data_IF_993371001671
#
_entry.id   IF_993371001671
#
_cell.length_a   1.000
_cell.length_b   1.000
_cell.length_c   1.000
_cell.angle_alpha   90.00
_cell.angle_beta   90.00
_cell.angle_gamma   90.00
#
_symmetry.space_group_name_H-M   'P 1'
#
loop_
_entity.id
_entity.type
_entity.pdbx_description
1 polymer ?
#
# COMPACT_ATOMS: atom_id res chain seq x y z
N UNK A 1 35.35 23.16 5.20
CA UNK A 1 35.66 22.08 5.90
C UNK A 1 34.72 21.00 5.36
N UNK A 2 35.50 19.77 4.77
CA UNK A 2 36.41 19.16 4.45
C UNK A 2 36.96 19.02 3.50
N UNK A 3 37.79 18.79 2.31
CA UNK A 3 37.84 18.36 1.08
C UNK A 3 39.42 17.75 1.13
N UNK A 4 39.75 16.38 1.71
CA UNK A 4 40.88 15.76 1.85
C UNK A 4 40.88 14.90 0.22
N UNK A 5 41.99 15.57 0.00
CA UNK A 5 42.66 14.48 -1.45
C UNK A 5 43.47 13.19 -1.04
N UNK A 6 43.46 12.28 -1.84
CA UNK A 6 44.23 10.70 -1.42
C UNK A 6 43.93 10.53 -2.72
N UNK A 7 45.33 11.00 -3.69
CA UNK A 7 46.33 10.43 -4.29
C UNK A 7 46.68 9.15 -4.42
N UNK A 8 46.04 8.69 -4.58
CA UNK A 8 46.88 7.05 -4.97
C UNK A 8 48.18 6.18 -5.65
N UNK A 9 48.91 5.89 -5.15
CA UNK A 9 50.43 5.70 -6.17
C UNK A 9 50.56 4.32 -6.65
N UNK A 10 50.59 4.41 -7.48
CA UNK A 10 50.80 3.60 -8.90
C UNK A 10 52.43 2.96 -9.09
N UNK A 11 52.85 1.94 -7.87
CA UNK A 11 54.09 1.31 -8.65
C UNK A 11 54.43 0.24 -9.77
N UNK A 12 54.80 0.55 -10.90
CA UNK A 12 54.90 -0.61 -11.99
C UNK A 12 56.09 -1.57 -11.19
N UNK A 13 55.30 -3.08 -11.69
CA UNK A 13 56.88 -4.41 -11.06
C UNK A 13 56.32 -5.67 -11.53
N UNK A 14 56.31 -5.95 -12.63
CA UNK A 14 57.19 -7.35 -13.32
C UNK A 14 56.10 -8.74 -13.01
N UNK A 15 55.86 -9.15 -13.98
CA UNK A 15 55.42 -10.51 -13.93
C UNK A 15 55.52 -11.83 -13.32
N UNK A 16 54.90 -12.96 -12.93
CA UNK A 16 54.78 -14.43 -13.32
C UNK A 16 53.47 -15.47 -13.12
N UNK A 17 53.35 -15.81 -13.79
CA UNK A 17 51.94 -16.64 -13.84
C UNK A 17 51.81 -17.45 -12.72
N UNK A 18 50.20 -17.55 -12.55
CA UNK A 18 48.93 -18.17 -11.82
C UNK A 18 47.93 -18.41 -12.48
N UNK A 19 48.01 -19.89 -12.39
CA UNK A 19 46.71 -20.30 -13.48
C UNK A 19 45.22 -19.75 -13.47
N UNK A 20 44.78 -19.72 -14.60
CA UNK A 20 43.64 -18.76 -14.86
C UNK A 20 42.20 -19.46 -14.55
N UNK A 21 41.90 -19.39 -13.02
CA UNK A 21 41.06 -20.13 -12.30
C UNK A 21 40.28 -18.61 -11.08
N UNK A 22 39.42 -17.78 -11.93
CA UNK A 22 39.29 -16.81 -10.83
C UNK A 22 40.12 -15.60 -10.61
N UNK A 23 40.32 -14.47 -11.74
CA UNK A 23 40.74 -13.68 -11.65
C UNK A 23 39.46 -12.68 -12.73
N UNK A 24 38.83 -12.17 -11.60
CA UNK A 24 37.91 -11.33 -12.53
C UNK A 24 38.58 -10.03 -12.82
N UNK A 25 37.84 -9.20 -13.87
CA UNK A 25 38.78 -8.58 -14.28
C UNK A 25 38.16 -7.02 -13.74
N UNK A 26 39.10 -6.39 -13.67
CA UNK A 26 38.64 -5.37 -12.11
C UNK A 26 37.90 -4.56 -13.14
N UNK A 27 37.48 -4.38 -14.10
CA UNK A 27 36.34 -3.63 -15.38
C UNK A 27 34.62 -4.31 -15.12
N UNK A 28 34.72 -5.85 -15.12
CA UNK A 28 33.94 -6.57 -15.01
C UNK A 28 33.46 -6.39 -13.04
N UNK A 29 34.80 -6.32 -12.27
CA UNK A 29 33.95 -6.03 -10.41
C UNK A 29 33.13 -4.75 -10.43
N UNK A 30 34.04 -3.76 -11.48
CA UNK A 30 33.03 -2.27 -11.53
C UNK A 30 31.75 -2.83 -12.09
N UNK A 31 31.58 -3.32 -12.74
CA UNK A 31 30.41 -3.15 -13.17
C UNK A 31 29.44 -3.91 -12.65
N UNK A 32 29.61 -5.15 -11.54
CA UNK A 32 28.84 -5.66 -10.75
C UNK A 32 28.70 -4.64 -9.57
N UNK A 33 29.88 -3.82 -9.16
CA UNK A 33 29.33 -3.14 -8.00
C UNK A 33 28.40 -1.74 -8.41
N UNK A 34 28.26 -1.63 -9.77
CA UNK A 34 27.37 -0.07 -10.38
C UNK A 34 25.99 -0.70 -10.17
N UNK A 35 25.78 -2.67 -10.69
CA UNK A 35 24.58 -3.15 -11.21
C UNK A 35 23.99 -3.03 -9.29
N UNK A 36 24.90 -3.83 -8.44
CA UNK A 36 24.75 -3.77 -7.06
C UNK A 36 24.20 -2.54 -6.58
N UNK A 37 24.88 -1.30 -6.83
CA UNK A 37 24.57 -0.35 -5.78
C UNK A 37 23.20 0.22 -6.75
N UNK A 38 22.93 0.52 -7.77
CA UNK A 38 21.64 1.07 -8.90
C UNK A 38 20.64 -0.11 -8.06
N UNK A 39 20.48 -1.59 -8.05
CA UNK A 39 19.50 -2.39 -7.36
C UNK A 39 19.43 -1.78 -5.86
N UNK A 40 20.17 -1.65 -5.25
CA UNK A 40 19.99 -1.16 -4.05
C UNK A 40 19.44 -0.07 -3.61
N UNK A 41 20.07 0.93 -4.92
CA UNK A 41 19.58 2.02 -4.75
C UNK A 41 17.97 2.62 -4.94
N UNK A 42 17.72 1.48 -6.34
CA UNK A 42 16.15 1.02 -6.56
C UNK A 42 15.27 0.34 -5.30
N UNK A 43 15.64 -0.57 -4.59
CA UNK A 43 15.90 -1.07 -3.52
C UNK A 43 15.22 -0.17 -2.21
N UNK A 44 16.15 0.70 -1.67
CA UNK A 44 16.26 1.86 -1.05
C UNK A 44 15.24 3.05 -1.30
N UNK A 45 15.03 3.28 -2.29
CA UNK A 45 14.35 4.26 -3.19
C UNK A 45 12.46 3.59 -3.17
N UNK A 46 12.64 2.62 -3.29
CA UNK A 46 11.12 1.51 -3.20
C UNK A 46 10.52 1.57 -1.77
N UNK A 47 11.59 1.01 -0.68
CA UNK A 47 11.69 1.36 0.31
C UNK A 47 11.13 2.34 1.59
N UNK A 48 11.58 3.44 1.01
CA UNK A 48 11.67 4.77 1.23
C UNK A 48 9.79 5.15 1.12
N UNK A 49 9.91 4.83 -0.36
CA UNK A 49 8.33 5.16 -1.03
C UNK A 49 7.04 4.58 -0.11
N UNK A 50 7.02 3.08 0.24
CA UNK A 50 6.94 1.98 0.79
C UNK A 50 6.63 2.87 2.29
N UNK A 51 7.37 3.37 3.04
CA UNK A 51 7.47 3.87 4.93
C UNK A 51 6.66 5.44 4.15
N UNK A 52 6.78 5.72 3.76
CA UNK A 52 5.82 7.07 3.15
C UNK A 52 4.71 7.24 3.39
N UNK A 53 4.34 6.21 2.31
CA UNK A 53 2.91 5.89 2.11
C UNK A 53 2.16 4.88 3.52
N UNK A 54 3.20 4.07 3.76
CA UNK A 54 2.30 3.82 5.51
C UNK A 54 1.84 4.80 6.21
N UNK A 55 2.89 5.84 5.96
CA UNK A 55 3.00 7.36 7.10
C UNK A 55 1.96 7.68 6.88
N UNK A 56 1.37 8.25 5.50
CA UNK A 56 -0.14 8.91 5.29
C UNK A 56 -0.89 8.02 5.36
N UNK A 57 -0.93 6.68 4.92
CA UNK A 57 -2.26 5.61 5.89
C UNK A 57 -2.61 5.88 6.61
N UNK A 58 -1.42 5.76 7.59
CA UNK A 58 -1.64 5.87 8.93
C UNK A 58 -2.63 7.52 9.47
N UNK A 59 -1.92 8.17 9.14
CA UNK A 59 -2.47 9.49 9.11
C UNK A 59 -4.16 9.93 9.04
N UNK A 60 -4.53 8.93 7.71
CA UNK A 60 -5.86 8.62 7.81
C UNK A 60 -7.29 8.67 8.75
N UNK A 61 -6.85 7.76 10.29
CA UNK A 61 -7.34 7.90 11.21
C UNK A 61 -7.55 9.28 11.90
N UNK A 62 -7.01 10.79 11.60
CA UNK A 62 -6.72 11.37 12.33
C UNK A 62 -7.03 13.03 11.26
N UNK A 63 -7.35 13.13 10.05
CA UNK A 63 -7.88 13.58 9.00
C UNK A 63 -9.43 13.75 9.40
N UNK A 64 -9.69 14.99 8.75
CA UNK A 64 -11.20 15.10 8.82
C UNK A 64 -12.10 14.21 7.97
N UNK A 65 -13.50 13.85 8.28
CA UNK A 65 -14.15 12.58 7.93
C UNK A 65 -14.30 12.85 6.30
N UNK A 66 -15.03 13.92 5.85
CA UNK A 66 -14.48 14.66 4.38
C UNK A 66 -13.14 14.18 3.13
N UNK A 67 -11.81 14.38 4.11
CA UNK A 67 -11.06 14.21 3.51
C UNK A 67 -10.71 12.18 3.54
N UNK A 68 -10.96 11.70 4.41
CA UNK A 68 -11.38 10.02 4.31
C UNK A 68 -12.14 10.03 3.96
N UNK A 69 -13.46 10.31 3.71
CA UNK A 69 -14.35 9.75 2.24
C UNK A 69 -13.84 10.19 0.90
N UNK A 70 -13.35 11.21 0.45
CA UNK A 70 -12.79 11.27 -0.63
C UNK A 70 -11.20 10.72 -1.02
N UNK A 71 -10.44 10.18 0.00
CA UNK A 71 -9.24 9.36 -0.42
C UNK A 71 -10.10 7.67 -0.58
N UNK A 72 -11.24 7.37 -0.05
CA UNK A 72 -12.16 6.52 -0.17
C UNK A 72 -12.84 5.99 -1.26
N UNK A 73 -12.81 7.41 -1.74
CA UNK A 73 -13.66 7.18 -2.97
C UNK A 73 -12.88 7.15 -4.15
N UNK A 74 -11.13 7.52 -4.29
CA UNK A 74 -10.15 7.43 -4.93
C UNK A 74 -9.37 5.94 -4.63
N UNK A 75 -10.06 5.40 -3.82
CA UNK A 75 -9.58 3.63 -4.00
C UNK A 75 -11.10 3.05 -4.29
N UNK A 76 -11.88 3.64 -4.83
CA UNK A 76 -13.05 2.39 -5.10
C UNK A 76 -12.33 1.62 -6.69
N UNK A 77 -12.56 0.39 -6.30
CA UNK A 77 -11.80 -0.31 -7.38
C UNK A 77 -12.72 -0.79 -8.57
N UNK A 78 -13.98 -0.80 -7.92
CA UNK A 78 -15.97 -1.42 -8.71
C UNK A 78 -17.31 -0.73 -8.33
N UNK A 79 -17.95 -0.39 -8.82
CA UNK A 79 -19.36 0.33 -8.83
C UNK A 79 -20.03 -0.18 -9.56
N UNK A 80 -21.42 -0.84 -9.51
CA UNK A 80 -22.43 -0.79 -10.07
C UNK A 80 -23.32 -0.59 -9.05
N UNK A 81 -24.90 -0.60 -9.69
CA UNK A 81 -26.26 -0.38 -8.83
C UNK A 81 -26.06 -0.99 -7.60
N UNK A 82 -25.53 -2.02 -6.86
CA UNK A 82 -26.10 -2.50 -5.97
C UNK A 82 -24.23 -2.70 -4.78
N UNK A 83 -23.70 -2.35 -5.17
CA UNK A 83 -22.34 -2.31 -4.60
C UNK A 83 -21.14 -1.60 -5.14
N UNK A 84 -20.89 -1.18 -4.42
CA UNK A 84 -19.50 -0.29 -4.22
C UNK A 84 -18.15 -1.07 -3.04
N UNK A 85 -17.05 -1.56 -4.45
CA UNK A 85 -15.61 -1.99 -3.87
C UNK A 85 -14.81 -1.02 -3.72
N UNK A 86 -14.65 -1.34 -1.97
CA UNK A 86 -13.06 -0.11 -1.82
C UNK A 86 -12.10 -1.29 -1.92
N UNK A 87 -10.77 -0.59 -2.58
CA UNK A 87 -9.29 -1.05 -1.75
C UNK A 87 -9.25 -0.47 -0.28
N UNK A 88 -9.08 -1.10 0.44
CA UNK A 88 -9.07 -0.78 2.35
C UNK A 88 -7.77 -0.75 2.30
N UNK A 89 -7.42 0.72 2.79
CA UNK A 89 -6.10 1.10 2.89
C UNK A 89 -5.61 0.33 4.48
N UNK A 90 -4.38 -0.04 4.36
CA UNK A 90 -3.55 -0.23 5.71
C UNK A 90 -3.93 0.76 7.28
N UNK A 91 -4.28 0.11 8.21
CA UNK A 91 -4.18 1.34 9.15
C UNK A 91 -5.34 1.39 9.62
N UNK A 92 -6.28 1.35 8.34
CA UNK A 92 -8.21 1.93 8.66
C UNK A 92 -9.00 0.58 9.34
N UNK A 93 -9.42 1.22 10.90
CA UNK A 93 -10.23 0.59 11.16
C UNK A 93 -11.72 0.62 10.35
N UNK A 94 -12.48 -0.29 10.09
CA UNK A 94 -13.73 -0.75 9.81
C UNK A 94 -14.89 -0.31 11.00
N UNK A 95 -14.84 -0.79 11.93
CA UNK A 95 -15.45 0.26 13.09
C UNK A 95 -14.24 1.09 14.00
N UNK A 96 -15.81 1.94 14.78
CA UNK A 96 -15.08 2.47 16.05
C UNK A 96 -14.81 1.70 17.30
N UNK A 97 -14.51 2.13 18.15
CA UNK A 97 -13.46 1.69 19.25
C UNK A 97 -12.59 2.46 20.48
N UNK A 98 -12.39 2.07 21.29
CA UNK A 98 -11.10 2.56 22.37
C UNK A 98 -10.34 3.09 21.70
N UNK A 99 -10.03 4.32 21.78
CA UNK A 99 -9.09 5.25 20.79
C UNK A 99 -8.72 5.17 19.54
N UNK A 100 -10.03 4.34 18.37
CA UNK A 100 -10.72 4.91 17.29
C UNK A 100 -10.93 6.79 17.43
N UNK A 101 -10.37 6.94 16.33
CA UNK A 101 -10.55 8.64 16.20
C UNK A 101 -11.25 8.69 14.44
N UNK A 102 -11.60 7.77 13.89
CA UNK A 102 -12.09 7.54 12.76
C UNK A 102 -12.20 6.11 12.17
N UNK A 103 -13.25 5.78 11.52
CA UNK A 103 -13.00 4.90 10.88
C UNK A 103 -14.16 4.56 9.82
N UNK A 104 -14.33 3.43 8.85
CA UNK A 104 -14.97 3.16 7.21
C UNK A 104 -16.64 3.38 7.95
N UNK A 105 -17.25 2.88 8.79
CA UNK A 105 -18.53 3.12 8.89
C UNK A 105 -18.91 4.32 9.17
N UNK A 106 -17.84 5.49 9.98
CA UNK A 106 -18.44 6.99 10.38
C UNK A 106 -18.45 7.53 8.99
N UNK A 107 -17.59 7.00 8.10
CA UNK A 107 -17.68 7.90 6.59
C UNK A 107 -18.65 7.71 5.58
N UNK A 108 -19.54 6.41 5.56
CA UNK A 108 -20.68 5.66 4.83
C UNK A 108 -21.23 6.74 4.26
N UNK A 109 -21.64 7.51 4.62
CA UNK A 109 -23.09 8.43 4.41
C UNK A 109 -22.39 9.88 3.48
N UNK A 110 -21.05 9.86 4.13
CA UNK A 110 -20.81 11.05 3.25
C UNK A 110 -20.39 10.62 1.91
N UNK A 111 -19.71 9.34 1.87
CA UNK A 111 -19.02 8.65 1.05
C UNK A 111 -19.77 8.23 -0.02
N UNK A 112 -21.55 7.75 0.47
CA UNK A 112 -22.50 7.76 -0.43
C UNK A 112 -22.94 8.57 -1.16
N UNK A 113 -23.02 10.21 -0.38
CA UNK A 113 -23.13 11.08 -0.81
C UNK A 113 -22.27 11.84 -2.18
N UNK A 114 -20.82 11.36 -2.14
CA UNK A 114 -19.66 11.68 -2.98
C UNK A 114 -19.59 10.47 -3.87
N UNK A 115 -20.54 10.03 -4.15
CA UNK A 115 -20.27 8.81 -5.00
C UNK A 115 -22.01 8.45 -5.98
N UNK A 116 -22.73 8.84 -5.37
CA UNK A 116 -24.27 8.83 -5.49
C UNK A 116 -25.03 10.55 -5.82
N UNK A 117 -24.87 11.48 -4.84
CA UNK A 117 -25.77 12.39 -5.04
C UNK A 117 -25.88 12.98 -3.54
N UNK A 118 -26.19 13.87 -3.20
CA UNK A 118 -26.93 14.21 -1.51
C UNK A 118 -27.98 14.28 -0.97
N UNK A 119 -28.89 13.35 -1.99
CA UNK A 119 -30.12 12.62 -1.50
C UNK A 119 -29.76 11.06 -1.12
N UNK A 120 -28.35 10.82 -1.43
CA UNK A 120 -28.22 9.08 -1.31
C UNK A 120 -28.13 9.17 0.46
N UNK A 121 -28.78 7.55 0.12
CA UNK A 121 -28.73 7.01 2.03
C UNK A 121 -27.20 6.34 1.77
N UNK A 122 -26.88 6.31 3.07
CA UNK A 122 -26.26 5.58 3.80
C UNK A 122 -25.19 4.45 3.00
N UNK A 123 -24.52 3.77 2.55
CA UNK A 123 -23.74 2.86 2.18
C UNK A 123 -23.17 1.60 3.85
N UNK A 124 -23.90 0.39 3.77
CA UNK A 124 -23.91 -1.01 4.22
C UNK A 124 -22.92 -1.69 4.00
N UNK A 125 -22.21 -1.65 5.62
CA UNK A 125 -21.15 -2.76 5.43
C UNK A 125 -21.26 -4.04 5.31
N UNK A 126 -20.53 -4.79 4.41
CA UNK A 126 -21.23 -6.18 3.69
C UNK A 126 -20.76 -7.46 4.58
N UNK A 127 -18.95 -7.11 5.06
CA UNK A 127 -18.32 -7.63 5.93
C UNK A 127 -17.26 -7.12 6.32
N UNK A 128 -15.94 -7.36 7.05
CA UNK A 128 -15.05 -6.56 7.65
C UNK A 128 -13.75 -6.77 7.46
N UNK A 129 -12.71 -6.18 7.45
CA UNK A 129 -11.50 -6.42 7.88
C UNK A 129 -10.88 -6.19 8.44
N UNK A 130 -9.89 -6.72 9.48
CA UNK A 130 -9.27 -5.68 10.47
C UNK A 130 -8.14 -4.86 10.06
N UNK A 131 -8.23 -3.92 11.10
CA UNK A 131 -7.60 -2.43 10.79
C UNK A 131 -5.84 -3.42 9.99
N UNK A 132 -5.11 -3.90 10.24
CA UNK A 132 -3.46 -4.27 9.86
C UNK A 132 -4.00 -4.75 8.41
N UNK A 133 -5.12 -5.34 8.31
CA UNK A 133 -5.59 -6.00 7.00
C UNK A 133 -5.55 -4.98 5.30
N UNK A 134 -5.01 -5.09 4.62
CA UNK A 134 -5.55 -4.38 3.19
C UNK A 134 -6.13 -4.87 2.61
N UNK A 135 -7.13 -4.49 1.20
CA UNK A 135 -7.69 -5.22 0.03
C UNK A 135 -9.13 -4.94 0.35
N UNK A 136 -9.51 -5.63 -0.30
CA UNK A 136 -10.89 -5.71 -1.30
C UNK A 136 -11.92 -5.91 -0.32
N UNK A 137 -12.62 -4.53 -0.27
CA UNK A 137 -14.04 -4.52 1.02
C UNK A 137 -15.03 -4.27 0.06
N UNK A 138 -16.30 -5.18 0.28
CA UNK A 138 -17.68 -5.31 -0.64
C UNK A 138 -18.01 -3.73 0.60
N UNK A 139 -19.07 -2.95 -0.23
CA UNK A 139 -20.26 -1.82 0.84
C UNK A 139 -21.33 -2.00 -0.57
N UNK A 140 -22.58 -2.25 0.02
CA UNK A 140 -23.79 -2.68 0.02
C UNK A 140 -24.43 -0.89 -0.04
N UNK A 141 -25.27 -0.62 -1.72
CA UNK A 141 -25.81 0.75 -2.04
C UNK A 141 -27.10 0.73 -1.09
N UNK A 142 -28.17 -0.54 -0.90
CA UNK A 142 -29.07 -0.60 -0.11
C UNK A 142 -29.18 -1.79 1.31
N UNK A 143 -29.74 -1.73 2.26
CA UNK A 143 -29.90 -2.72 3.20
C UNK A 143 -30.05 -3.86 2.76
N UNK A 144 -31.11 -4.34 1.47
CA UNK A 144 -31.65 -5.68 1.02
C UNK A 144 -30.04 -6.02 0.12
N UNK A 145 -29.70 -5.35 -0.52
CA UNK A 145 -28.44 -5.87 -0.87
C UNK A 145 -27.54 -5.93 0.38
N UNK A 146 -27.38 -5.61 0.80
CA UNK A 146 -26.16 -5.79 2.37
C UNK A 146 -26.97 -7.22 2.97
N UNK A 147 -28.00 -7.58 3.14
CA UNK A 147 -28.03 -8.66 3.55
C UNK A 147 -28.22 -9.64 2.62
N UNK A 148 -28.26 -9.63 1.74
CA UNK A 148 -27.80 -10.75 0.61
C UNK A 148 -26.16 -11.12 0.43
N UNK A 149 -25.47 -10.16 0.89
CA UNK A 149 -24.17 -10.51 0.51
C UNK A 149 -23.79 -11.04 1.84
N UNK A 150 -24.12 -10.48 3.06
CA UNK A 150 -23.62 -10.96 4.41
C UNK A 150 -24.01 -12.39 4.49
N UNK A 151 -25.15 -12.80 3.98
CA UNK A 151 -25.83 -14.21 3.87
C UNK A 151 -24.45 -14.88 2.97
N UNK A 152 -24.50 -14.43 1.98
CA UNK A 152 -23.29 -15.06 1.28
C UNK A 152 -22.01 -15.33 1.77
N UNK A 153 -21.22 -14.05 2.44
CA UNK A 153 -20.38 -14.60 3.33
C UNK A 153 -20.45 -15.54 4.65
N UNK A 154 -21.82 -15.66 4.99
CA UNK A 154 -22.33 -16.21 6.30
C UNK A 154 -21.76 -17.83 6.05
N UNK A 155 -22.48 -17.98 4.45
CA UNK A 155 -22.83 -19.28 3.66
C UNK A 155 -21.26 -20.20 3.24
N UNK A 156 -20.50 -19.02 3.19
CA UNK A 156 -19.29 -19.26 2.99
C UNK A 156 -19.18 -19.64 0.94
N UNK A 157 -19.87 -18.69 0.22
CA UNK A 157 -20.23 -18.83 -1.07
C UNK A 157 -19.40 -17.78 -1.71
N UNK A 158 -18.46 -16.94 -0.74
CA UNK A 158 -17.21 -16.02 -1.32
C UNK A 158 -16.35 -16.59 -1.11
N UNK A 159 -15.54 -16.51 -2.34
CA UNK A 159 -14.40 -17.18 -2.04
C UNK A 159 -13.06 -15.84 -2.34
N UNK A 160 -12.22 -15.88 -1.16
CA UNK A 160 -11.38 -14.95 -0.31
C UNK A 160 -10.06 -15.62 -0.24
N UNK A 161 -9.66 -15.06 -0.98
CA UNK A 161 -7.63 -14.99 -0.97
C UNK A 161 -6.92 -14.39 -0.60
N UNK A 162 -6.17 -14.46 -0.19
CA UNK A 162 -5.09 -13.50 1.12
C UNK A 162 -3.56 -14.01 0.59
N UNK A 163 -2.61 -12.97 0.71
CA UNK A 163 -1.51 -13.04 -0.27
C UNK A 163 -0.40 -12.71 0.89
#
# INVERSE_FOLDING_TARGET
MAALSGRLWWRSGAALGRTAAGAVRAQELAERLRTKWSEEEKQQQQQQQQQQRARELAALQRVHPNVLAKALRQRAVYQDDEVVVLNKPYGLPVHGGPGVKNCIADVLPILAKMLVNMKAEPLHLCHRLDKETTGVMVLARSKEAADRIRLLFKTRQVEKIYW
#
